data_IF_873867656364
#
_entry.id   IF_873867656364
#
_cell.length_a   1.000
_cell.length_b   1.000
_cell.length_c   1.000
_cell.angle_alpha   90.00
_cell.angle_beta   90.00
_cell.angle_gamma   90.00
#
_symmetry.space_group_name_H-M   'P 1'
#
loop_
_entity.id
_entity.type
_entity.pdbx_description
1 polymer ?
#
# COMPACT_ATOMS: atom_id res chain seq x y z
N UNK A 1 8.91 -8.03 -24.04
CA UNK A 1 7.93 -7.20 -22.99
C UNK A 1 8.39 -6.94 -21.69
N UNK A 2 8.36 -5.62 -21.66
CA UNK A 2 9.07 -4.91 -20.33
C UNK A 2 8.10 -5.93 -19.36
N UNK A 3 8.33 -6.22 -17.83
CA UNK A 3 8.19 -6.16 -16.73
C UNK A 3 6.80 -5.43 -16.32
N UNK A 4 7.11 -3.86 -16.52
CA UNK A 4 6.13 -2.90 -16.27
C UNK A 4 5.03 -2.97 -17.41
N UNK A 5 5.42 -3.39 -18.71
CA UNK A 5 4.33 -3.43 -19.74
C UNK A 5 3.55 -4.97 -19.83
N UNK A 6 3.83 -5.92 -19.36
CA UNK A 6 3.03 -7.51 -18.83
C UNK A 6 2.24 -6.96 -17.68
N UNK A 7 2.81 -5.94 -16.52
CA UNK A 7 1.60 -5.58 -15.52
C UNK A 7 0.83 -4.69 -15.95
N UNK A 8 0.85 -3.49 -16.82
CA UNK A 8 -0.46 -2.78 -16.77
C UNK A 8 -1.28 -3.36 -17.99
N UNK A 9 -0.78 -4.50 -18.95
CA UNK A 9 -1.44 -5.00 -19.76
C UNK A 9 -2.53 -6.05 -19.07
N UNK A 10 -1.93 -6.48 -18.39
CA UNK A 10 -2.77 -7.27 -17.16
C UNK A 10 -3.81 -6.94 -16.60
N UNK A 11 -3.56 -5.85 -15.50
CA UNK A 11 -4.43 -4.88 -14.91
C UNK A 11 -5.57 -4.22 -15.73
N UNK A 12 -4.98 -3.62 -16.75
CA UNK A 12 -6.15 -3.18 -17.92
C UNK A 12 -7.08 -4.70 -18.89
N UNK A 13 -6.56 -5.54 -18.78
CA UNK A 13 -7.40 -6.85 -19.46
C UNK A 13 -8.43 -7.41 -18.64
N UNK A 14 -8.37 -7.25 -17.38
CA UNK A 14 -9.15 -7.56 -16.27
C UNK A 14 -10.09 -6.07 -15.42
N UNK A 15 -10.11 -5.40 -16.52
CA UNK A 15 -10.45 -4.06 -15.70
C UNK A 15 -10.24 -3.34 -13.95
N UNK A 16 -9.33 -3.99 -13.52
CA UNK A 16 -8.61 -4.41 -12.21
C UNK A 16 -8.56 -2.92 -11.93
N UNK A 17 -9.23 -2.35 -10.69
CA UNK A 17 -9.45 -0.96 -9.79
C UNK A 17 -8.19 -0.71 -10.04
N UNK A 18 -8.00 1.15 -9.24
CA UNK A 18 -6.31 1.19 -9.22
C UNK A 18 -5.47 0.82 -8.02
N UNK A 19 -6.31 0.14 -7.40
CA UNK A 19 -5.44 -0.08 -5.83
C UNK A 19 -4.50 -1.41 -6.40
N UNK A 20 -5.28 -2.00 -7.82
CA UNK A 20 -4.27 -2.92 -8.50
C UNK A 20 -2.63 -2.78 -9.08
N UNK A 21 -2.51 -1.29 -9.22
CA UNK A 21 -1.35 -0.99 -9.33
C UNK A 21 -0.05 -0.61 -8.13
N UNK A 22 -0.59 -1.00 -7.34
CA UNK A 22 -0.03 -0.65 -5.52
C UNK A 22 0.58 -2.43 -5.63
N UNK A 23 -0.62 -2.89 -5.89
CA UNK A 23 0.01 -4.08 -5.51
C UNK A 23 0.48 -6.04 -6.39
N UNK A 24 0.18 -5.25 -7.67
CA UNK A 24 0.96 -6.22 -8.83
C UNK A 24 2.08 -5.49 -9.06
N UNK A 25 3.35 -5.57 -9.21
CA UNK A 25 4.47 -4.69 -9.58
C UNK A 25 5.49 -5.66 -10.41
N UNK A 26 5.13 -6.80 -10.72
CA UNK A 26 5.87 -7.88 -11.03
C UNK A 26 4.37 -8.85 -12.20
N UNK A 27 5.51 -9.64 -12.95
CA UNK A 27 4.64 -10.68 -13.40
C UNK A 27 4.41 -11.41 -12.35
N UNK A 28 5.05 -11.64 -11.70
CA UNK A 28 4.70 -12.89 -10.26
C UNK A 28 3.84 -12.49 -9.89
N UNK A 29 3.60 -11.51 -9.53
CA UNK A 29 2.18 -10.68 -8.47
C UNK A 29 1.06 -10.86 -9.28
N UNK A 30 0.69 -10.51 -11.10
CA UNK A 30 0.05 -10.92 -11.80
C UNK A 30 -0.04 -12.40 -11.46
N UNK A 31 0.18 -13.34 -11.90
CA UNK A 31 0.28 -14.37 -12.21
C UNK A 31 -0.30 -15.29 -10.64
N UNK A 32 0.26 -14.59 -9.67
CA UNK A 32 -0.17 -15.10 -8.13
C UNK A 32 -1.62 -14.52 -7.67
N UNK A 33 -1.44 -13.53 -8.08
CA UNK A 33 -3.40 -12.99 -8.11
C UNK A 33 -4.34 -13.65 -8.96
N UNK A 34 -3.61 -13.76 -10.42
CA UNK A 34 -4.81 -14.40 -10.88
C UNK A 34 -5.36 -16.07 -10.38
N UNK A 35 -4.16 -16.53 -10.00
CA UNK A 35 -4.53 -18.06 -9.63
C UNK A 35 -5.23 -18.14 -8.14
N UNK A 36 -4.66 -17.35 -7.55
CA UNK A 36 -4.43 -17.44 -6.22
C UNK A 36 -6.08 -16.78 -5.10
N UNK A 37 -6.25 -15.65 -5.90
CA UNK A 37 -7.02 -14.24 -5.41
C UNK A 37 -8.34 -14.10 -6.25
N UNK A 38 -8.00 -13.69 -7.50
CA UNK A 38 -9.07 -13.40 -8.73
C UNK A 38 -10.12 -14.02 -8.48
N UNK A 39 -11.43 -13.83 -8.59
CA UNK A 39 -12.67 -13.95 -8.61
C UNK A 39 -13.62 -15.08 -7.74
N UNK A 40 -12.28 -14.98 -6.03
CA UNK A 40 -12.66 -16.09 -5.40
C UNK A 40 -14.21 -15.25 -4.42
N UNK A 41 -13.80 -13.80 -4.41
CA UNK A 41 -15.22 -13.21 -3.60
C UNK A 41 -16.34 -12.43 -4.74
N UNK A 42 -17.21 -12.06 -4.85
CA UNK A 42 -18.62 -11.72 -5.67
C UNK A 42 -17.73 -10.09 -6.14
N UNK A 43 -16.58 -9.51 -5.58
CA UNK A 43 -16.50 -8.30 -6.39
C UNK A 43 -14.74 -8.24 -5.97
N UNK A 44 -13.93 -7.88 -7.41
CA UNK A 44 -12.15 -7.97 -7.22
C UNK A 44 -11.77 -7.08 -6.31
N UNK A 45 -12.79 -5.87 -5.54
CA UNK A 45 -12.11 -5.11 -5.03
C UNK A 45 -11.68 -5.77 -3.47
N UNK A 46 -12.52 -6.78 -2.90
CA UNK A 46 -12.24 -7.80 -1.62
C UNK A 46 -10.95 -8.78 -2.03
N UNK A 47 -11.14 -9.26 -3.56
CA UNK A 47 -9.89 -10.51 -4.17
C UNK A 47 -8.83 -9.34 -3.59
N UNK A 48 -8.63 -8.05 -4.17
CA UNK A 48 -7.37 -7.37 -4.31
C UNK A 48 -7.15 -6.98 -2.32
N UNK A 49 -8.40 -6.75 -1.62
CA UNK A 49 -8.04 -6.57 -0.21
C UNK A 49 -7.27 -7.68 0.32
N UNK A 50 -7.81 -8.78 0.41
CA UNK A 50 -7.40 -10.06 0.32
C UNK A 50 -5.61 -9.98 -0.03
N UNK A 51 -5.40 -9.90 -1.05
CA UNK A 51 -4.06 -10.11 -1.54
C UNK A 51 -3.25 -8.93 -1.13
N UNK A 52 -3.47 -7.46 -0.74
CA UNK A 52 -2.80 -6.79 0.11
C UNK A 52 -2.44 -7.08 1.43
N UNK A 53 -3.83 -7.95 2.11
CA UNK A 53 -3.31 -8.37 3.57
C UNK A 53 -2.64 -9.41 3.85
N UNK A 54 -2.19 -10.41 2.40
CA UNK A 54 -1.21 -11.38 2.38
C UNK A 54 0.27 -11.14 1.81
N UNK A 55 -0.19 -9.42 0.93
CA UNK A 55 1.74 -9.10 0.79
C UNK A 55 2.10 -8.00 2.45
N UNK A 56 1.15 -7.93 3.03
CA UNK A 56 1.45 -7.39 4.44
C UNK A 56 1.69 -8.16 5.38
N UNK A 57 1.74 -9.56 5.46
CA UNK A 57 1.95 -10.62 6.06
C UNK A 57 3.15 -11.19 5.64
N UNK A 58 3.26 -10.99 3.98
CA UNK A 58 4.74 -11.84 3.67
C UNK A 58 5.48 -10.46 3.93
N UNK A 59 5.48 -9.23 3.92
CA UNK A 59 6.37 -8.39 4.06
C UNK A 59 7.35 -8.36 5.71
N UNK A 60 6.76 -8.74 6.37
CA UNK A 60 7.18 -8.73 8.32
C UNK A 60 8.00 -7.89 8.38
N UNK A 61 7.56 -6.29 7.63
CA UNK A 61 8.28 -4.89 7.95
C UNK A 61 7.75 -4.69 9.36
N UNK A 62 8.60 -4.53 10.48
CA UNK A 62 8.20 -4.02 11.74
C UNK A 62 8.36 -2.65 11.66
N UNK A 63 7.87 -1.83 12.58
CA UNK A 63 7.82 -0.41 13.44
C UNK A 63 9.24 -0.07 13.00
N UNK A 64 10.43 -0.69 13.81
CA UNK A 64 11.76 -0.36 12.94
C UNK A 64 12.43 -0.20 11.98
N UNK A 65 11.83 -1.12 11.15
CA UNK A 65 12.36 -1.00 9.84
C UNK A 65 11.86 -0.20 9.23
N UNK A 66 10.61 0.31 9.59
CA UNK A 66 9.50 1.27 8.81
C UNK A 66 9.87 2.55 9.50
N UNK A 67 10.38 2.76 10.70
CA UNK A 67 11.36 4.40 10.94
C UNK A 67 12.75 4.37 10.52
N UNK A 68 13.10 3.26 10.23
CA UNK A 68 15.01 3.33 9.61
C UNK A 68 14.58 3.59 8.68
N UNK A 69 13.93 2.80 7.35
CA UNK A 69 13.85 2.96 6.06
C UNK A 69 13.46 4.21 5.64
N UNK A 70 12.37 5.29 6.76
CA UNK A 70 11.26 6.58 6.49
C UNK A 70 12.99 7.65 6.82
N UNK A 71 13.31 7.29 7.54
CA UNK A 71 14.31 8.77 7.47
C UNK A 71 15.41 8.61 6.14
N UNK A 72 15.32 7.29 5.46
CA UNK A 72 15.83 7.33 4.01
C UNK A 72 15.14 7.57 2.52
N UNK A 73 13.98 7.22 2.78
CA UNK A 73 13.87 7.38 1.86
C UNK A 73 12.24 7.68 2.35
N UNK A 74 11.36 8.66 2.86
CA UNK A 74 10.20 8.85 3.42
C UNK A 74 9.13 8.05 2.27
N UNK A 75 9.11 8.02 1.01
CA UNK A 75 8.10 7.86 -0.01
C UNK A 75 7.81 6.19 -0.07
N UNK A 76 9.20 5.72 -0.36
CA UNK A 76 9.38 4.69 -0.48
C UNK A 76 8.98 3.39 0.27
N UNK A 77 9.32 3.92 1.97
CA UNK A 77 8.98 3.17 3.17
C UNK A 77 7.58 3.51 3.36
N UNK A 78 6.90 4.63 3.19
CA UNK A 78 5.47 4.57 2.96
C UNK A 78 4.73 4.03 2.43
N UNK A 79 5.35 3.51 1.29
CA UNK A 79 4.69 2.84 -0.49
C UNK A 79 4.93 1.61 0.19
N UNK A 80 6.25 1.34 0.23
CA UNK A 80 6.07 -0.88 0.31
C UNK A 80 5.39 -0.47 2.01
N UNK A 81 5.67 0.01 3.20
CA UNK A 81 4.94 -1.13 4.31
C UNK A 81 3.31 -0.69 4.13
N UNK A 82 2.75 0.20 3.55
CA UNK A 82 1.22 0.59 3.86
C UNK A 82 1.24 -0.24 2.05
N UNK A 83 1.35 -0.53 1.48
CA UNK A 83 1.38 -1.14 -0.14
C UNK A 83 -0.16 -0.08 -0.67
N UNK A 84 0.82 1.22 -0.28
CA UNK A 84 -0.30 2.14 -1.48
C UNK A 84 0.49 3.50 -1.26
N UNK A 85 0.14 3.63 -3.46
CA UNK A 85 1.44 4.78 -3.78
C UNK A 85 0.60 6.07 -2.89
N UNK A 86 1.54 6.73 -2.91
CA UNK A 86 2.20 8.19 -2.14
C UNK A 86 2.54 9.01 -3.01
N UNK A 87 2.06 10.35 -3.41
CA UNK A 87 2.73 11.01 -4.19
C UNK A 87 3.46 12.35 -3.40
N UNK A 88 4.42 13.03 -3.90
CA UNK A 88 5.25 14.15 -3.52
C UNK A 88 4.60 15.16 -2.36
N UNK A 89 3.40 15.66 -3.30
CA UNK A 89 2.49 16.23 -2.04
C UNK A 89 2.32 15.46 -0.82
N UNK A 90 1.47 14.51 -0.72
CA UNK A 90 0.99 13.27 0.01
C UNK A 90 2.35 13.46 1.09
N UNK A 91 3.25 13.04 0.48
CA UNK A 91 4.68 12.94 1.33
C UNK A 91 4.87 13.80 2.33
N UNK A 92 4.92 15.44 1.48
CA UNK A 92 5.30 16.64 2.25
C UNK A 92 4.51 16.56 3.42
N UNK A 93 3.28 16.69 3.04
CA UNK A 93 2.06 16.81 4.03
C UNK A 93 2.21 15.89 5.37
N UNK A 94 2.33 14.75 5.02
CA UNK A 94 3.09 13.99 5.94
C UNK A 94 4.58 14.18 6.78
N UNK A 95 5.23 14.68 6.31
CA UNK A 95 6.66 15.27 6.92
C UNK A 95 6.37 16.32 7.61
N UNK A 96 5.52 17.55 7.15
CA UNK A 96 5.22 18.87 7.82
C UNK A 96 4.37 18.15 9.25
N UNK A 97 3.35 17.67 9.17
CA UNK A 97 2.25 17.18 10.29
C UNK A 97 3.08 16.31 11.11
N UNK A 98 4.50 15.58 10.86
CA UNK A 98 5.33 14.97 11.77
C UNK A 98 6.37 15.80 12.60
N UNK A 99 6.76 16.99 11.69
CA UNK A 99 7.44 18.44 12.60
C UNK A 99 6.83 18.97 13.35
N UNK A 100 5.47 19.06 13.25
CA UNK A 100 4.58 20.00 14.46
C UNK A 100 4.19 19.02 15.23
N UNK A 101 4.80 17.96 15.47
CA UNK A 101 4.36 16.68 16.20
C UNK A 101 2.59 16.46 16.36
N UNK A 102 1.86 16.87 15.46
CA UNK A 102 0.18 16.27 15.14
C UNK A 102 0.16 15.08 14.48
N UNK A 103 1.44 13.99 14.35
CA UNK A 103 1.05 12.83 14.45
C UNK A 103 2.64 11.72 14.72
N UNK A 104 2.73 10.80 14.85
CA UNK A 104 3.97 10.12 14.83
C UNK A 104 4.13 9.20 13.82
N UNK A 105 5.40 8.74 13.46
CA UNK A 105 5.58 7.32 12.60
C UNK A 105 5.02 6.23 13.49
N UNK A 106 5.23 5.99 14.93
CA UNK A 106 4.59 5.56 15.67
C UNK A 106 2.77 5.35 15.59
N UNK A 107 2.08 6.54 15.70
CA UNK A 107 0.81 6.30 15.47
C UNK A 107 0.05 6.28 14.18
N UNK A 108 0.97 6.67 12.90
CA UNK A 108 0.97 5.77 11.48
C UNK A 108 0.47 4.41 11.58
N UNK A 109 2.17 4.08 11.60
CA UNK A 109 1.75 2.65 11.96
C UNK A 109 1.28 1.77 12.35
N UNK A 110 0.82 2.00 14.42
CA UNK A 110 -0.11 1.48 14.79
C UNK A 110 -1.16 1.03 14.13
N UNK A 111 -2.29 2.65 14.13
CA UNK A 111 -3.23 2.57 13.45
C UNK A 111 -3.64 1.83 11.77
N UNK A 112 -2.63 2.12 11.44
CA UNK A 112 -2.39 0.89 10.19
C UNK A 112 -2.31 -0.65 10.53
N UNK A 113 -1.94 -1.14 11.53
CA UNK A 113 -2.10 -2.48 11.66
C UNK A 113 -3.29 -2.98 12.85
N UNK A 114 -4.10 -1.74 13.01
CA UNK A 114 -4.99 -2.07 13.27
C UNK A 114 -6.16 -2.31 12.16
N UNK A 115 -6.04 -1.32 11.36
CA UNK A 115 -6.97 -1.60 10.04
C UNK A 115 -6.32 -1.52 8.47
N UNK A 116 -5.25 -2.27 8.13
CA UNK A 116 -4.62 -2.12 6.91
C UNK A 116 -5.47 -2.14 5.65
N UNK A 117 -6.46 -1.75 5.86
CA UNK A 117 -7.18 -1.22 4.45
C UNK A 117 -7.89 0.22 4.49
N UNK A 118 -7.13 0.63 5.71
CA UNK A 118 -7.87 2.27 5.57
C UNK A 118 -7.08 2.93 5.07
N UNK A 119 -6.91 4.02 4.34
CA UNK A 119 -6.00 4.93 3.36
C UNK A 119 -5.47 5.74 4.80
N UNK A 120 -4.26 5.40 5.20
CA UNK A 120 -2.97 6.61 5.33
C UNK A 120 -3.23 7.78 5.80
N UNK A 121 -3.98 8.33 4.57
CA UNK A 121 -3.75 9.48 4.60
C UNK A 121 -5.26 10.54 5.58
N UNK A 122 -5.85 9.68 5.73
CA UNK A 122 -7.25 9.81 6.19
C UNK A 122 -6.78 9.93 7.86
N UNK A 123 -5.88 9.00 8.34
CA UNK A 123 -5.04 9.48 9.67
C UNK A 123 -4.30 10.72 9.90
N UNK A 124 -3.64 11.03 8.73
CA UNK A 124 -2.97 12.09 8.46
C UNK A 124 -3.65 13.07 8.67
N UNK A 125 -4.75 13.83 7.90
CA UNK A 125 -5.62 14.38 7.85
C UNK A 125 -6.65 14.32 9.06
N UNK A 126 -6.67 13.75 10.21
CA UNK A 126 -7.20 13.95 10.95
C UNK A 126 -8.73 13.82 10.58
N UNK A 127 -8.91 12.88 9.49
CA UNK A 127 -10.66 12.29 9.09
C UNK A 127 -11.10 11.38 9.78
N UNK A 128 -10.57 11.01 10.85
CA UNK A 128 -10.67 9.45 11.58
C UNK A 128 -12.52 9.73 11.93
N UNK A 129 -13.48 9.00 11.62
CA UNK A 129 -14.76 9.17 11.85
C UNK A 129 -14.81 7.75 12.27
#
# INVERSE_FOLDING_TARGET
MTNTMFVKNFINSLKLPKIANDLLQSKADCMDFFKNYYRKNHHVIFDLLDYKEMKLNASKITLEDFKNHFNQSPREALTETFKQEFGKEEVGLIEERLKDGAITLDSIYSEFMVNSNQNVMKMVLGESK
#
